data_IF_153432891670
#
_entry.id   IF_153432891670
#
_cell.length_a   1.000
_cell.length_b   1.000
_cell.length_c   1.000
_cell.angle_alpha   90.00
_cell.angle_beta   90.00
_cell.angle_gamma   90.00
#
_symmetry.space_group_name_H-M   'P 1'
#
loop_
_entity.id
_entity.type
_entity.pdbx_description
1 polymer ?
#
# COMPACT_ATOMS: atom_id res chain seq x y z
N UNK A 1 -4.60 -42.62 -7.78
CA UNK A 1 -5.83 -43.29 -6.77
C UNK A 1 -6.35 -43.00 -5.32
N UNK A 2 -5.41 -43.37 -4.79
CA UNK A 2 -5.86 -42.81 -3.44
C UNK A 2 -6.07 -41.20 -2.77
N UNK A 3 -5.53 -40.57 -3.52
CA UNK A 3 -6.59 -38.83 -3.25
C UNK A 3 -7.75 -38.98 -3.71
N UNK A 4 -8.37 -39.24 -4.65
CA UNK A 4 -9.86 -39.32 -4.83
C UNK A 4 -10.30 -40.27 -4.06
N UNK A 5 -9.89 -41.31 -3.91
CA UNK A 5 -10.38 -42.32 -2.88
C UNK A 5 -10.65 -41.82 -1.24
N UNK A 6 -9.87 -41.39 -0.70
CA UNK A 6 -9.34 -40.67 0.40
C UNK A 6 -10.47 -39.33 0.86
N UNK A 7 -10.52 -38.75 -0.55
CA UNK A 7 -11.05 -37.49 -0.75
C UNK A 7 -12.85 -37.71 -0.69
N UNK A 8 -13.07 -39.01 -1.04
CA UNK A 8 -14.52 -39.69 -1.66
C UNK A 8 -14.73 -39.82 0.21
N UNK A 9 -13.74 -41.29 0.96
CA UNK A 9 -14.12 -41.58 1.61
C UNK A 9 -14.43 -40.30 2.97
N UNK A 10 -13.69 -39.19 2.31
CA UNK A 10 -13.23 -38.15 3.90
C UNK A 10 -15.04 -37.50 3.44
N UNK A 11 -15.95 -37.19 2.16
CA UNK A 11 -17.00 -37.04 2.21
C UNK A 11 -18.31 -37.93 2.98
N UNK A 12 -18.19 -39.06 3.33
CA UNK A 12 -18.80 -40.07 3.83
C UNK A 12 -19.46 -39.72 5.37
N UNK A 13 -19.07 -39.40 5.54
CA UNK A 13 -18.77 -38.85 7.52
C UNK A 13 -19.54 -37.70 7.70
N UNK A 14 -20.32 -36.81 6.90
CA UNK A 14 -20.46 -34.88 7.03
C UNK A 14 -21.51 -35.13 7.40
N UNK A 15 -21.70 -33.86 8.56
CA UNK A 15 -23.12 -34.00 8.99
C UNK A 15 -24.06 -32.62 8.72
N UNK A 16 -22.96 -32.27 7.65
CA UNK A 16 -23.55 -31.16 7.35
C UNK A 16 -22.97 -29.92 5.74
N UNK A 17 -23.90 -29.35 5.09
CA UNK A 17 -23.33 -28.92 4.05
C UNK A 17 -21.82 -28.15 4.52
N UNK A 18 -22.06 -27.53 5.56
CA UNK A 18 -20.78 -26.66 6.05
C UNK A 18 -19.18 -27.79 6.31
N UNK A 19 -19.54 -28.30 6.67
CA UNK A 19 -17.95 -29.73 6.69
C UNK A 19 -18.17 -30.09 5.35
N UNK A 20 -18.77 -30.50 4.49
CA UNK A 20 -19.07 -30.61 2.90
C UNK A 20 -17.99 -29.27 2.59
N UNK A 21 -18.43 -27.93 2.51
CA UNK A 21 -17.56 -27.07 1.39
C UNK A 21 -16.31 -27.14 1.96
N UNK A 22 -16.37 -27.37 3.33
CA UNK A 22 -14.42 -27.27 4.37
C UNK A 22 -14.07 -28.65 3.37
N UNK A 23 -14.65 -29.97 3.82
CA UNK A 23 -13.37 -30.82 2.85
C UNK A 23 -13.29 -30.41 1.89
N UNK A 24 -14.19 -30.50 0.60
CA UNK A 24 -13.79 -29.95 -0.28
C UNK A 24 -12.77 -29.18 -0.38
N UNK A 25 -12.92 -28.04 -0.43
CA UNK A 25 -11.81 -27.16 -0.62
C UNK A 25 -10.52 -27.06 0.44
N UNK A 26 -10.54 -27.88 1.42
CA UNK A 26 -8.71 -28.06 1.41
C UNK A 26 -8.24 -29.13 0.79
N UNK A 27 -9.68 -30.53 0.07
CA UNK A 27 -8.96 -31.44 -0.52
C UNK A 27 -8.36 -31.36 -2.29
N UNK A 28 -9.54 -30.13 -2.83
CA UNK A 28 -9.10 -29.12 -3.97
C UNK A 28 -7.59 -28.44 -4.05
N UNK A 29 -7.60 -27.70 -2.57
CA UNK A 29 -5.85 -27.18 -2.30
C UNK A 29 -5.05 -28.10 -2.38
N UNK A 30 -5.00 -29.20 -1.78
CA UNK A 30 -4.07 -30.66 -1.68
C UNK A 30 -3.72 -31.15 -2.85
N UNK A 31 -4.70 -31.36 -3.73
CA UNK A 31 -4.86 -31.68 -5.22
C UNK A 31 -3.75 -30.54 -6.29
N UNK A 32 -4.47 -29.47 -6.02
CA UNK A 32 -3.82 -28.32 -6.89
C UNK A 32 -2.38 -28.57 -6.54
N UNK A 33 -1.88 -28.17 -5.59
CA UNK A 33 -0.57 -28.12 -4.59
C UNK A 33 0.22 -29.49 -5.44
N UNK A 34 -0.58 -30.49 -5.53
CA UNK A 34 0.15 -31.83 -5.56
C UNK A 34 0.67 -31.49 -7.42
N UNK A 35 -0.54 -31.20 -8.06
CA UNK A 35 -0.44 -30.84 -9.80
C UNK A 35 0.66 -30.02 -9.60
N UNK A 36 0.71 -29.11 -9.31
CA UNK A 36 1.94 -27.91 -9.33
C UNK A 36 3.21 -28.15 -9.44
N UNK A 37 3.20 -29.00 -7.92
CA UNK A 37 4.59 -29.65 -7.07
C UNK A 37 5.17 -30.42 -8.53
N UNK A 38 3.84 -31.28 -8.97
CA UNK A 38 4.77 -32.34 -10.37
C UNK A 38 4.78 -31.52 -11.84
N UNK A 39 4.14 -30.87 -12.25
CA UNK A 39 4.24 -29.65 -12.84
C UNK A 39 5.75 -29.42 -13.06
N UNK A 40 6.52 -28.53 -11.79
CA UNK A 40 7.21 -27.79 -11.68
C UNK A 40 8.43 -28.85 -11.77
N UNK A 41 8.13 -30.18 -10.66
CA UNK A 41 9.31 -31.14 -11.56
C UNK A 41 9.21 -31.52 -12.92
N UNK A 42 8.34 -31.74 -13.52
CA UNK A 42 8.67 -32.02 -15.16
C UNK A 42 9.10 -31.17 -15.64
N UNK A 43 9.22 -29.59 -15.37
CA UNK A 43 9.74 -28.88 -16.21
C UNK A 43 11.19 -28.68 -15.88
N UNK A 44 11.40 -28.99 -14.40
CA UNK A 44 12.97 -29.38 -14.04
C UNK A 44 13.32 -30.18 -14.99
N UNK A 45 12.86 -30.93 -14.85
CA UNK A 45 13.20 -32.65 -16.36
C UNK A 45 13.68 -31.87 -18.23
N UNK A 46 12.92 -30.98 -18.20
CA UNK A 46 12.94 -30.47 -19.59
C UNK A 46 14.33 -29.83 -19.81
N UNK A 47 14.95 -28.79 -18.92
CA UNK A 47 15.89 -27.70 -18.93
C UNK A 47 16.88 -28.58 -18.91
N UNK A 48 17.13 -30.17 -18.40
CA UNK A 48 17.89 -31.21 -18.15
C UNK A 48 19.27 -30.55 -19.80
N UNK A 49 18.98 -30.74 -21.00
CA UNK A 49 19.44 -30.92 -22.11
C UNK A 49 20.12 -29.61 -22.43
N UNK A 50 19.84 -28.60 -21.61
CA UNK A 50 19.77 -27.19 -21.72
C UNK A 50 21.23 -26.63 -20.48
N UNK A 51 21.58 -27.81 -19.80
CA UNK A 51 22.72 -27.41 -19.14
C UNK A 51 23.78 -27.15 -19.52
N UNK A 52 24.98 -25.96 -19.52
CA UNK A 52 25.91 -26.16 -19.58
C UNK A 52 26.48 -27.62 -19.12
N UNK A 53 27.52 -28.16 -20.28
CA UNK A 53 28.20 -29.60 -19.99
C UNK A 53 29.30 -29.37 -18.51
N UNK A 54 30.11 -27.93 -18.57
CA UNK A 54 30.70 -27.84 -17.37
C UNK A 54 30.47 -27.89 -16.07
N UNK A 55 28.69 -27.76 -15.71
CA UNK A 55 28.32 -27.51 -14.72
C UNK A 55 28.59 -28.94 -14.03
N UNK A 56 28.76 -29.83 -12.87
CA UNK A 56 28.35 -30.77 -12.01
C UNK A 56 27.48 -30.83 -11.32
N UNK A 57 26.66 -31.92 -12.16
CA UNK A 57 25.52 -32.43 -11.01
C UNK A 57 25.80 -32.95 -9.82
N UNK A 58 25.29 -32.47 -8.32
CA UNK A 58 25.35 -32.80 -7.24
C UNK A 58 24.01 -33.67 -7.07
N UNK A 59 22.46 -33.05 -6.65
CA UNK A 59 21.75 -33.78 -6.12
C UNK A 59 20.42 -33.20 -6.34
N UNK A 60 19.32 -33.59 -6.07
CA UNK A 60 18.38 -33.10 -6.03
C UNK A 60 17.69 -32.49 -4.50
N UNK A 61 17.46 -31.02 -4.59
CA UNK A 61 17.09 -30.41 -3.28
C UNK A 61 15.41 -29.68 -3.31
N UNK A 62 14.82 -29.95 -2.28
CA UNK A 62 13.51 -29.63 -2.09
C UNK A 62 13.17 -28.21 -1.99
N UNK A 63 12.80 -27.27 -2.14
CA UNK A 63 11.87 -26.08 -2.27
C UNK A 63 10.47 -26.29 -2.00
N UNK A 64 10.17 -25.37 -1.13
CA UNK A 64 8.84 -24.80 -0.71
C UNK A 64 8.31 -23.72 -1.11
N UNK A 65 7.59 -22.74 -1.47
CA UNK A 65 6.79 -21.87 -1.94
C UNK A 65 5.69 -21.68 -1.44
N UNK A 66 5.02 -20.85 -0.64
CA UNK A 66 3.90 -20.25 -0.36
C UNK A 66 2.96 -19.54 -1.50
N UNK A 67 1.76 -20.33 -2.07
CA UNK A 67 1.07 -19.79 -3.48
C UNK A 67 0.06 -19.29 -2.45
N UNK A 68 -0.63 -17.97 -3.06
CA UNK A 68 -2.30 -18.12 -2.53
C UNK A 68 -3.38 -19.47 -2.38
N UNK A 69 -3.16 -20.46 -3.26
CA UNK A 69 -3.80 -21.98 -3.03
C UNK A 69 -3.28 -22.73 -1.82
N UNK A 70 -2.09 -22.34 -1.37
CA UNK A 70 -1.36 -22.74 0.20
C UNK A 70 0.51 -23.16 -0.68
N UNK A 71 1.13 -23.86 0.61
CA UNK A 71 2.63 -24.50 -0.10
C UNK A 71 2.70 -25.60 -0.87
N UNK A 72 3.54 -25.14 -1.90
CA UNK A 72 3.97 -26.03 -3.13
C UNK A 72 5.37 -26.69 -2.67
N UNK A 73 5.32 -27.87 -2.76
CA UNK A 73 7.04 -28.63 -1.93
C UNK A 73 6.96 -29.61 -3.32
N UNK A 74 8.39 -29.33 -3.90
CA UNK A 74 9.15 -29.51 -5.15
C UNK A 74 10.55 -30.07 -4.84
N UNK A 75 11.05 -30.84 -6.08
CA UNK A 75 12.58 -30.96 -5.64
C UNK A 75 12.91 -30.63 -7.31
N UNK A 76 14.08 -29.68 -6.89
CA UNK A 76 14.51 -29.30 -8.20
C UNK A 76 16.53 -30.03 -8.08
N UNK A 77 16.90 -29.76 -9.26
CA UNK A 77 18.34 -29.78 -9.66
C UNK A 77 19.06 -28.70 -9.29
N UNK A 78 20.46 -29.60 -8.26
CA UNK A 78 21.48 -28.28 -7.98
C UNK A 78 22.87 -29.14 -8.78
N UNK A 79 23.40 -27.60 -9.44
CA UNK A 79 24.47 -28.11 -10.32
C UNK A 79 25.66 -27.57 -9.17
N UNK A 80 26.64 -27.65 -9.38
CA UNK A 80 28.25 -26.87 -8.99
C UNK A 80 28.46 -26.39 -9.99
N UNK A 81 28.48 -24.97 -10.20
CA UNK A 81 29.60 -24.30 -11.71
C UNK A 81 31.01 -24.30 -11.42
N UNK A 82 31.52 -24.46 -12.77
CA UNK A 82 33.40 -23.90 -12.46
C UNK A 82 34.06 -23.04 -10.61
N UNK A 83 33.05 -22.44 -11.14
CA UNK A 83 33.36 -21.07 -10.18
C UNK A 83 33.40 -21.07 -8.37
N UNK A 84 32.87 -22.32 -8.36
CA UNK A 84 32.36 -23.29 -7.26
C UNK A 84 30.84 -22.66 -6.52
N UNK A 85 30.22 -22.01 -7.29
CA UNK A 85 28.76 -21.53 -7.25
C UNK A 85 27.40 -22.40 -7.51
N UNK A 86 26.78 -22.40 -6.88
CA UNK A 86 25.81 -23.64 -6.74
C UNK A 86 24.54 -22.84 -8.32
N UNK A 87 24.00 -23.48 -8.87
CA UNK A 87 23.08 -23.21 -9.51
C UNK A 87 21.65 -24.45 -9.72
N UNK A 88 20.76 -23.67 -9.66
CA UNK A 88 19.39 -24.25 -9.72
C UNK A 88 18.60 -24.22 -11.07
N UNK A 89 18.72 -24.51 -12.48
CA UNK A 89 18.12 -24.24 -13.46
C UNK A 89 16.22 -24.02 -13.61
N UNK A 90 15.95 -24.22 -12.70
CA UNK A 90 15.10 -23.99 -12.14
C UNK A 90 14.52 -22.76 -11.52
N UNK A 91 15.11 -22.74 -10.75
CA UNK A 91 15.24 -21.52 -9.97
C UNK A 91 15.31 -20.31 -10.79
N UNK A 92 16.24 -20.00 -11.80
CA UNK A 92 16.92 -19.01 -12.54
C UNK A 92 15.86 -19.11 -13.50
N UNK A 93 15.41 -20.02 -14.42
CA UNK A 93 14.31 -19.98 -15.37
C UNK A 93 13.02 -19.32 -14.44
N UNK A 94 12.38 -19.73 -13.78
CA UNK A 94 11.30 -19.05 -12.89
C UNK A 94 11.97 -18.00 -12.21
N UNK A 95 13.31 -17.59 -11.62
CA UNK A 95 13.89 -16.03 -11.46
C UNK A 95 13.23 -15.88 -10.16
N UNK A 96 13.16 -16.99 -9.29
CA UNK A 96 12.87 -17.74 -7.95
C UNK A 96 13.85 -16.75 -7.20
N UNK A 97 13.83 -15.57 -6.40
CA UNK A 97 14.37 -14.93 -5.50
C UNK A 97 15.20 -16.11 -4.21
N UNK A 98 16.34 -15.21 -4.08
CA UNK A 98 17.13 -16.79 -3.27
C UNK A 98 16.64 -16.80 -1.72
N UNK A 99 16.34 -18.24 -0.96
CA UNK A 99 15.56 -18.69 -0.07
C UNK A 99 14.29 -17.64 0.65
N UNK A 100 13.77 -16.98 -0.40
CA UNK A 100 12.41 -16.35 -0.53
C UNK A 100 11.41 -17.65 -0.78
N UNK A 101 10.34 -17.59 -0.07
CA UNK A 101 9.32 -18.95 0.41
C UNK A 101 7.86 -18.36 -0.37
N UNK A 102 7.91 -17.22 -0.86
CA UNK A 102 6.64 -16.52 -0.58
C UNK A 102 6.56 -15.69 -2.47
N UNK A 103 5.58 -16.80 -3.12
CA UNK A 103 5.39 -15.98 -4.32
C UNK A 103 5.37 -14.46 -5.03
N UNK A 104 5.55 -14.50 -6.23
CA UNK A 104 5.50 -12.87 -6.16
C UNK A 104 3.65 -12.34 -6.51
N UNK A 105 3.06 -13.31 -6.83
CA UNK A 105 1.39 -13.17 -6.77
C UNK A 105 0.90 -12.85 -5.61
N UNK A 106 1.18 -13.70 -4.41
CA UNK A 106 0.95 -13.94 -3.07
C UNK A 106 1.55 -12.66 -2.73
N UNK A 107 2.65 -11.93 -2.54
CA UNK A 107 3.36 -10.72 -2.17
C UNK A 107 1.92 -9.32 -2.92
N UNK A 108 1.72 -9.38 -3.79
CA UNK A 108 1.05 -8.13 -4.60
C UNK A 108 -0.57 -8.60 -4.02
N UNK A 109 -1.23 -9.64 -3.64
CA UNK A 109 -2.51 -9.79 -2.98
C UNK A 109 -2.20 -9.15 -1.83
N UNK A 110 -1.19 -9.71 -0.70
CA UNK A 110 -1.02 -8.56 0.60
C UNK A 110 -0.38 -7.85 0.53
N UNK A 111 0.39 -7.36 -0.25
CA UNK A 111 0.18 -5.32 -0.79
C UNK A 111 -0.96 -5.14 -1.00
N UNK A 112 -1.89 -5.24 -1.73
CA UNK A 112 -3.44 -4.82 -2.42
C UNK A 112 -4.11 -4.79 -0.64
N UNK A 113 -4.13 -6.27 -0.19
CA UNK A 113 -5.52 -6.22 1.00
C UNK A 113 -4.49 -5.19 2.36
N UNK A 114 -2.82 -5.00 2.52
CA UNK A 114 -2.38 -4.72 3.59
C UNK A 114 -2.39 -2.90 3.54
N UNK A 115 -3.35 -2.26 2.53
CA UNK A 115 -3.39 -0.71 2.27
C UNK A 115 -4.93 -0.40 2.78
N UNK A 116 -5.78 -1.58 3.30
CA UNK A 116 -6.89 -1.45 3.92
C UNK A 116 -7.13 -1.87 5.20
N UNK A 117 -6.49 -2.26 5.68
CA UNK A 117 -6.24 -3.44 6.84
C UNK A 117 -5.21 -3.26 7.84
N UNK A 118 -4.94 -3.08 8.90
CA UNK A 118 -3.97 -3.63 9.79
C UNK A 118 -3.27 -4.65 9.39
N UNK A 119 -1.82 -4.72 9.83
CA UNK A 119 -1.19 -5.91 9.09
C UNK A 119 -1.43 -7.39 10.06
N UNK A 120 -2.15 -7.36 11.40
CA UNK A 120 -2.34 -8.30 11.99
C UNK A 120 -3.74 -8.84 11.24
N UNK A 121 -4.76 -7.84 10.77
CA UNK A 121 -5.78 -8.16 10.25
C UNK A 121 -5.76 -9.22 8.69
N UNK A 122 -4.75 -7.78 8.08
CA UNK A 122 -4.28 -8.56 6.62
C UNK A 122 -4.17 -10.18 6.64
N UNK A 123 -2.79 -10.33 7.72
CA UNK A 123 -2.38 -11.89 8.06
C UNK A 123 -3.63 -12.77 8.21
N UNK A 124 -4.44 -12.35 9.39
CA UNK A 124 -5.60 -13.53 9.57
C UNK A 124 -6.40 -12.90 8.05
N UNK A 125 -6.56 -12.56 7.25
CA UNK A 125 -7.41 -12.70 6.06
C UNK A 125 -6.88 -13.38 5.32
N UNK A 126 -5.47 -13.39 5.17
CA UNK A 126 -4.71 -13.96 4.07
C UNK A 126 -5.09 -15.56 4.37
N UNK A 127 -4.85 -15.62 5.94
CA UNK A 127 -4.41 -16.96 6.58
C UNK A 127 -6.13 -17.67 6.95
N UNK A 128 -7.09 -16.86 6.59
CA UNK A 128 -8.79 -17.28 6.50
C UNK A 128 -8.63 -17.73 4.84
N UNK A 129 -7.92 -16.99 4.20
CA UNK A 129 -8.54 -17.27 2.37
C UNK A 129 -7.58 -18.33 1.92
N UNK A 130 -6.51 -18.30 2.52
CA UNK A 130 -5.61 -19.35 2.16
C UNK A 130 -5.06 -20.32 2.54
N UNK A 131 -5.13 -20.64 3.75
CA UNK A 131 -4.86 -21.77 4.82
C UNK A 131 -3.07 -21.56 4.56
N UNK A 132 -2.67 -20.55 4.76
CA UNK A 132 -1.43 -20.08 5.25
C UNK A 132 -1.20 -19.61 6.51
N UNK A 133 0.00 -19.84 7.03
CA UNK A 133 0.62 -19.09 8.50
C UNK A 133 1.51 -17.63 8.08
N UNK A 134 1.11 -16.84 7.56
CA UNK A 134 1.78 -15.40 7.40
C UNK A 134 1.67 -14.88 8.81
N UNK A 135 2.29 -14.38 9.39
CA UNK A 135 2.66 -13.48 10.48
C UNK A 135 2.19 -12.44 10.31
N UNK A 136 2.57 -10.79 10.92
CA UNK A 136 1.86 -9.58 10.78
C UNK A 136 2.97 -8.94 10.52
N UNK A 137 4.23 -9.76 11.17
CA UNK A 137 5.61 -8.85 10.90
C UNK A 137 6.32 -9.09 9.09
N UNK A 138 5.84 -10.35 8.71
CA UNK A 138 5.92 -10.93 7.06
C UNK A 138 5.03 -9.89 6.21
N UNK A 139 3.90 -9.60 6.60
CA UNK A 139 3.23 -8.77 5.97
C UNK A 139 3.68 -7.23 6.02
N UNK A 140 4.02 -6.58 7.26
CA UNK A 140 4.86 -5.55 7.22
C UNK A 140 6.49 -6.21 6.07
N UNK A 141 6.77 -6.78 6.06
CA UNK A 141 8.17 -7.15 5.24
C UNK A 141 7.56 -6.78 3.61
N UNK A 142 6.56 -8.17 3.42
CA UNK A 142 6.01 -7.60 1.89
C UNK A 142 5.41 -6.33 1.64
N UNK A 143 4.93 -5.57 2.41
CA UNK A 143 4.76 -4.13 2.36
C UNK A 143 5.60 -3.13 1.78
N UNK A 144 6.83 -3.37 2.34
CA UNK A 144 7.82 -2.59 2.22
C UNK A 144 8.86 -3.06 1.05
N UNK A 145 8.89 -4.32 0.63
CA UNK A 145 9.33 -4.80 -0.50
C UNK A 145 8.81 -4.53 -1.66
N UNK A 146 7.18 -4.66 -1.73
CA UNK A 146 6.41 -3.84 -2.84
C UNK A 146 6.36 -2.54 -2.77
N UNK A 147 6.23 -1.99 -2.33
CA UNK A 147 6.82 -0.60 -2.02
C UNK A 147 7.60 0.06 -3.05
N UNK A 148 9.04 -0.57 -2.49
CA UNK A 148 10.23 -0.98 -3.02
C UNK A 148 10.52 -1.04 -4.63
N UNK A 149 9.57 -1.82 -4.95
CA UNK A 149 9.04 -2.25 -6.18
C UNK A 149 8.44 -1.24 -7.20
N UNK A 150 7.01 -0.86 -7.02
CA UNK A 150 6.15 0.23 -7.19
C UNK A 150 7.63 1.40 -7.12
N UNK A 151 8.03 1.56 -6.53
CA UNK A 151 9.01 3.18 -6.74
C UNK A 151 10.27 2.80 -7.58
N UNK A 152 10.55 1.34 -7.72
CA UNK A 152 11.45 1.28 -8.89
C UNK A 152 10.72 1.55 -10.69
N UNK A 153 9.68 1.09 -10.49
CA UNK A 153 8.99 1.09 -11.45
C UNK A 153 8.17 1.82 -12.04
N UNK A 154 7.75 3.05 -10.89
CA UNK A 154 7.24 4.85 -11.36
C UNK A 154 8.50 5.22 -11.53
N UNK A 155 9.64 5.46 -11.37
CA UNK A 155 11.24 6.14 -11.88
C UNK A 155 11.30 5.51 -13.48
N UNK A 156 11.08 4.32 -13.71
CA UNK A 156 11.15 3.72 -15.18
C UNK A 156 10.40 4.07 -16.07
N UNK A 157 9.15 4.09 -15.90
CA UNK A 157 7.60 4.84 -16.43
C UNK A 157 8.20 6.41 -16.86
N UNK A 158 9.47 7.12 -16.52
CA UNK A 158 9.54 8.25 -16.43
C UNK A 158 9.91 8.92 -17.66
N UNK A 159 10.91 7.77 -18.17
CA UNK A 159 11.69 8.22 -19.38
C UNK A 159 10.92 8.54 -20.31
N UNK A 160 9.65 8.62 -20.77
CA UNK A 160 8.57 8.67 -21.85
C UNK A 160 9.07 10.36 -22.23
N UNK A 161 8.81 10.82 -23.49
CA UNK A 161 8.82 11.88 -23.85
C UNK A 161 7.49 12.33 -23.96
N UNK A 162 6.90 13.38 -22.98
CA UNK A 162 5.12 14.16 -23.16
C UNK A 162 4.97 15.00 -23.81
N UNK A 163 4.05 14.88 -24.94
CA UNK A 163 3.53 16.41 -25.43
C UNK A 163 2.74 16.92 -24.46
N UNK A 164 3.53 18.49 -23.80
CA UNK A 164 2.98 18.91 -22.90
C UNK A 164 1.23 19.62 -23.20
N UNK A 165 0.31 19.26 -22.46
CA UNK A 165 -0.94 20.20 -22.11
C UNK A 165 -1.34 21.19 -22.63
N UNK A 166 -1.86 22.14 -22.92
CA UNK A 166 -2.53 23.54 -22.53
C UNK A 166 -3.73 23.40 -22.03
N UNK A 167 -4.04 24.13 -20.58
CA UNK A 167 -5.48 23.93 -19.95
C UNK A 167 -5.64 25.42 -19.58
N UNK A 168 -7.05 25.83 -19.41
CA UNK A 168 -7.12 26.46 -18.89
C UNK A 168 -7.66 26.80 -17.19
N UNK A 169 -8.01 25.76 -16.85
CA UNK A 169 -8.37 25.32 -15.71
C UNK A 169 -7.37 24.33 -14.81
N UNK A 170 -5.87 24.14 -15.13
CA UNK A 170 -5.25 23.34 -14.22
C UNK A 170 -5.11 23.95 -12.51
N UNK A 171 -5.45 23.14 -11.92
CA UNK A 171 -5.54 23.53 -10.25
C UNK A 171 -4.42 22.57 -9.56
N UNK A 172 -4.01 23.42 -8.32
CA UNK A 172 -2.42 22.51 -7.71
C UNK A 172 -3.43 22.85 -5.88
N UNK A 173 -3.83 22.00 -5.47
CA UNK A 173 -4.20 21.69 -3.98
C UNK A 173 -3.22 21.19 -3.27
N UNK A 174 -3.06 22.10 -1.97
CA UNK A 174 -1.62 21.58 -1.05
C UNK A 174 -2.20 21.67 0.14
N UNK A 175 -2.56 20.32 1.24
CA UNK A 175 -2.55 20.48 2.41
C UNK A 175 -1.74 19.10 3.46
N UNK A 176 -1.35 19.42 4.79
CA UNK A 176 -1.25 18.44 5.30
C UNK A 176 -2.19 17.46 6.37
N UNK A 177 -1.46 16.22 6.95
CA UNK A 177 -2.19 15.79 8.09
C UNK A 177 -0.99 14.63 8.73
N UNK A 178 -1.49 15.59 10.42
CA UNK A 178 -0.21 14.38 11.20
C UNK A 178 -1.01 13.02 11.46
N UNK A 179 0.12 12.38 11.50
CA UNK A 179 0.27 11.27 11.62
C UNK A 179 1.10 11.20 13.13
N UNK A 180 1.06 9.91 13.97
CA UNK A 180 1.92 9.30 14.75
C UNK A 180 2.85 8.48 14.82
N UNK A 181 4.17 8.18 14.78
CA UNK A 181 5.09 7.33 15.05
C UNK A 181 5.43 6.84 16.42
N UNK A 182 6.11 5.73 16.37
CA UNK A 182 5.72 4.66 17.30
C UNK A 182 6.83 5.10 18.69
N UNK A 183 7.53 6.53 18.77
CA UNK A 183 7.78 7.01 19.83
C UNK A 183 7.05 8.36 20.42
N UNK A 184 5.84 8.05 19.66
CA UNK A 184 4.96 8.69 19.91
C UNK A 184 5.32 10.31 19.87
N UNK A 185 6.15 10.63 18.70
CA UNK A 185 6.24 11.35 18.05
C UNK A 185 5.20 12.06 16.99
N UNK A 186 4.97 13.21 16.64
CA UNK A 186 4.01 13.75 15.40
C UNK A 186 4.75 13.72 13.99
N UNK A 187 4.31 13.71 13.25
CA UNK A 187 4.78 13.86 12.07
C UNK A 187 3.95 14.19 10.80
N UNK A 188 4.04 15.43 9.84
CA UNK A 188 3.17 15.86 9.07
C UNK A 188 2.91 14.72 7.72
N UNK A 189 2.31 14.64 7.09
CA UNK A 189 2.50 13.99 6.20
C UNK A 189 2.20 14.90 4.75
N UNK A 190 2.71 15.70 3.68
CA UNK A 190 2.31 16.66 2.97
C UNK A 190 1.71 15.80 2.36
N UNK A 191 0.48 16.30 1.45
CA UNK A 191 -0.19 16.12 0.47
C UNK A 191 -0.68 17.48 -0.46
N UNK A 192 -0.21 16.99 -1.92
CA UNK A 192 -0.72 17.86 -3.09
C UNK A 192 -1.30 16.77 -4.14
N UNK A 193 -2.35 17.63 -4.65
CA UNK A 193 -3.58 16.92 -5.53
C UNK A 193 -3.03 17.95 -6.92
N UNK A 194 -2.77 17.62 -8.17
CA UNK A 194 -3.20 18.51 -9.39
C UNK A 194 -4.21 17.64 -10.38
N UNK A 195 -4.83 18.65 -10.91
CA UNK A 195 -6.23 17.94 -11.56
C UNK A 195 -6.46 19.19 -12.55
N UNK A 196 -7.23 18.97 -13.73
CA UNK A 196 -8.40 19.49 -14.63
C UNK A 196 -9.27 19.95 -14.18
N UNK A 197 -9.91 21.03 -13.47
CA UNK A 197 -11.08 21.47 -13.03
C UNK A 197 -12.21 21.88 -13.99
N UNK A 198 -13.04 21.10 -14.39
CA UNK A 198 -14.87 21.21 -14.98
C UNK A 198 -15.53 22.09 -14.46
N UNK A 199 -16.28 22.82 -14.97
CA UNK A 199 -17.22 23.77 -14.82
C UNK A 199 -17.98 23.32 -13.70
N UNK A 200 -18.42 21.89 -13.89
CA UNK A 200 -19.65 21.14 -12.96
C UNK A 200 -18.67 20.42 -11.96
N UNK A 201 -17.73 20.88 -11.67
CA UNK A 201 -16.99 19.91 -10.43
C UNK A 201 -16.27 18.69 -10.36
N UNK A 202 -16.20 18.94 -11.90
CA UNK A 202 -15.48 17.19 -11.83
C UNK A 202 -14.15 17.95 -12.16
N UNK A 203 -13.16 16.62 -11.92
CA UNK A 203 -11.51 17.01 -11.85
C UNK A 203 -11.13 15.80 -12.60
N UNK A 204 -10.76 16.08 -13.95
CA UNK A 204 -9.94 15.36 -14.99
C UNK A 204 -8.55 15.19 -14.89
N UNK A 205 -7.79 14.08 -14.94
CA UNK A 205 -6.66 13.95 -15.02
C UNK A 205 -5.64 14.14 -13.46
N UNK A 206 -6.55 14.34 -12.35
CA UNK A 206 -6.29 14.19 -11.33
C UNK A 206 -5.07 13.32 -10.48
N UNK A 207 -3.73 13.85 -10.22
CA UNK A 207 -2.77 13.13 -9.75
C UNK A 207 -2.21 13.29 -8.30
N UNK A 208 -2.36 12.67 -7.41
CA UNK A 208 -2.21 12.81 -5.78
C UNK A 208 -0.51 12.67 -5.48
N UNK A 209 0.31 13.46 -4.53
CA UNK A 209 1.48 13.69 -4.53
C UNK A 209 1.36 13.21 -2.95
N UNK A 210 2.25 12.35 -1.91
CA UNK A 210 2.11 12.36 -0.90
C UNK A 210 3.81 12.17 -0.25
N UNK A 211 4.15 12.37 1.04
CA UNK A 211 5.10 12.49 1.35
C UNK A 211 5.81 13.41 2.99
N UNK A 212 6.32 12.47 3.97
CA UNK A 212 6.74 13.07 5.24
C UNK A 212 8.08 14.66 5.07
N UNK A 213 8.31 14.94 3.63
CA UNK A 213 8.86 15.65 3.59
C UNK A 213 8.63 17.08 2.88
N UNK A 214 8.06 17.72 3.10
CA UNK A 214 6.93 19.05 2.13
C UNK A 214 8.30 19.51 0.90
N UNK A 215 9.45 19.62 0.75
CA UNK A 215 10.06 20.36 -0.24
C UNK A 215 10.42 19.30 -0.93
N UNK A 216 10.25 17.59 -1.18
CA UNK A 216 10.99 16.88 -1.87
C UNK A 216 9.49 16.75 -2.27
N UNK A 217 8.35 16.62 -1.53
CA UNK A 217 6.89 16.25 -2.36
C UNK A 217 7.06 17.68 -2.90
N UNK A 218 6.95 19.00 -2.79
CA UNK A 218 6.79 19.97 -3.63
C UNK A 218 7.63 19.42 -4.83
N UNK A 219 8.72 19.28 -4.92
CA UNK A 219 9.64 18.80 -6.26
C UNK A 219 9.15 18.12 -6.87
N UNK A 220 8.57 17.43 -6.50
CA UNK A 220 7.80 16.10 -7.19
C UNK A 220 6.24 16.57 -8.60
N UNK A 221 5.42 17.85 -7.47
CA UNK A 221 4.61 18.29 -8.34
C UNK A 221 4.98 19.38 -9.35
N UNK A 222 6.33 19.71 -9.08
CA UNK A 222 6.74 20.50 -9.99
C UNK A 222 7.35 20.19 -10.98
N UNK A 223 7.96 18.46 -10.86
CA UNK A 223 8.48 18.10 -11.97
C UNK A 223 7.51 17.30 -12.96
N UNK A 224 6.16 16.83 -11.95
CA UNK A 224 5.36 16.37 -12.19
C UNK A 224 4.44 17.33 -14.00
N UNK A 225 4.38 18.80 -13.15
CA UNK A 225 3.65 19.92 -14.16
C UNK A 225 4.77 20.56 -14.86
N UNK A 226 5.83 20.76 -14.58
CA UNK A 226 6.86 21.07 -15.68
C UNK A 226 6.63 20.56 -17.01
N UNK A 227 6.53 18.70 -16.49
CA UNK A 227 6.81 17.93 -17.86
C UNK A 227 5.58 17.74 -18.51
N UNK A 228 4.39 17.88 -17.90
CA UNK A 228 3.13 17.38 -18.63
C UNK A 228 2.33 18.95 -19.12
N UNK A 229 2.98 19.68 -18.72
CA UNK A 229 2.02 20.94 -19.06
C UNK A 229 2.55 22.31 -19.42
N UNK A 230 2.25 23.01 -20.30
CA UNK A 230 2.94 23.96 -20.62
C UNK A 230 2.25 25.82 -19.98
N UNK A 231 2.94 25.40 -18.79
CA UNK A 231 2.47 26.71 -17.62
C UNK A 231 3.12 28.14 -17.68
N UNK A 232 3.79 27.70 -18.91
CA UNK A 232 4.52 29.23 -19.47
C UNK A 232 3.26 30.34 -20.17
N UNK A 233 2.85 29.34 -20.42
CA UNK A 233 0.95 30.16 -21.07
C UNK A 233 0.07 30.05 -20.66
N UNK A 234 0.03 29.57 -19.02
CA UNK A 234 -1.17 29.37 -18.31
C UNK A 234 -1.19 30.28 -17.25
N UNK A 235 -2.58 30.09 -16.51
CA UNK A 235 -2.96 30.93 -15.32
C UNK A 235 -2.97 29.48 -14.50
N UNK A 236 -2.19 28.87 -13.77
CA UNK A 236 -2.56 27.89 -12.59
C UNK A 236 -3.21 28.41 -11.05
N UNK A 237 -4.10 27.25 -11.19
CA UNK A 237 -4.94 27.74 -9.50
C UNK A 237 -4.01 27.20 -8.68
N UNK A 238 -4.00 27.91 -7.48
CA UNK A 238 -3.48 27.44 -6.33
C UNK A 238 -4.20 27.22 -4.62
N UNK A 239 -4.61 26.42 -4.24
CA UNK A 239 -5.93 26.27 -2.98
C UNK A 239 -4.73 25.24 -1.47
N UNK A 240 -5.11 26.14 -0.31
CA UNK A 240 -4.06 25.74 0.67
C UNK A 240 -4.95 26.30 2.10
N UNK A 241 -4.94 26.15 2.87
CA UNK A 241 -5.22 26.55 4.50
C UNK A 241 -4.19 27.92 4.33
N UNK A 242 -3.53 28.29 3.75
CA UNK A 242 -3.09 29.45 4.10
C UNK A 242 -1.18 29.20 5.13
N UNK A 243 -1.12 28.44 6.02
CA UNK A 243 -0.46 28.06 6.83
C UNK A 243 1.11 28.22 6.29
N UNK A 244 2.01 27.75 7.31
CA UNK A 244 3.82 27.94 6.86
C UNK A 244 3.35 26.95 5.89
N UNK A 245 4.58 26.84 4.64
CA UNK A 245 4.94 25.97 3.51
C UNK A 245 3.90 26.13 2.50
N UNK A 246 2.37 26.29 3.18
CA UNK A 246 1.01 26.24 2.03
C UNK A 246 0.56 27.98 1.63
N UNK A 247 1.50 29.06 1.98
CA UNK A 247 1.21 30.32 1.89
C UNK A 247 1.17 30.42 0.35
N UNK A 248 0.46 32.14 -0.27
CA UNK A 248 0.60 32.47 -1.47
C UNK A 248 1.87 32.16 -1.86
N UNK A 249 2.82 32.69 -0.85
CA UNK A 249 4.59 32.80 -1.61
C UNK A 249 5.03 30.92 -1.90
N UNK A 250 4.77 30.12 -1.08
CA UNK A 250 5.37 28.91 -1.14
C UNK A 250 4.40 28.20 -2.22
N UNK A 251 2.92 28.44 -2.32
CA UNK A 251 2.14 28.19 -3.51
C UNK A 251 3.18 28.30 -4.54
N UNK A 252 3.35 29.78 -5.18
CA UNK A 252 4.19 29.64 -6.06
C UNK A 252 5.19 29.00 -6.33
N UNK A 253 5.58 28.95 -5.66
CA UNK A 253 7.21 28.19 -5.93
C UNK A 253 6.90 27.19 -6.36
N UNK A 254 5.84 25.93 -6.22
CA UNK A 254 5.66 24.92 -7.06
C UNK A 254 5.01 25.00 -8.55
N UNK A 255 5.09 26.03 -8.70
CA UNK A 255 4.83 26.23 -10.27
C UNK A 255 5.93 27.62 -10.76
N UNK A 256 7.06 27.50 -10.71
CA UNK A 256 7.62 28.70 -10.98
C UNK A 256 7.88 29.20 -12.12
N UNK A 257 7.44 28.56 -13.66
CA UNK A 257 7.32 28.57 -14.95
C UNK A 257 5.91 29.34 -15.56
N UNK A 258 4.95 29.56 -14.71
CA UNK A 258 3.91 29.72 -14.58
C UNK A 258 3.09 31.16 -15.08
N UNK A 259 3.03 31.52 -16.33
CA UNK A 259 2.48 32.84 -16.53
C UNK A 259 1.47 33.66 -15.74
N UNK A 260 1.09 32.83 -14.99
CA UNK A 260 0.10 33.63 -14.21
C UNK A 260 -0.18 32.43 -12.93
N UNK A 261 -0.22 32.78 -11.34
CA UNK A 261 -0.69 32.23 -10.31
C UNK A 261 -1.62 32.94 -9.46
N UNK A 262 -3.19 32.27 -9.53
CA UNK A 262 -4.34 32.61 -8.84
C UNK A 262 -4.44 31.74 -7.54
N UNK A 263 -4.04 32.70 -6.09
CA UNK A 263 -4.10 31.59 -5.19
C UNK A 263 -5.82 32.05 -4.33
N UNK A 264 -5.77 30.89 -3.99
CA UNK A 264 -7.00 30.77 -3.15
C UNK A 264 -6.76 30.28 -1.85
N UNK A 265 -8.09 31.01 -0.83
CA UNK A 265 -7.95 30.01 0.45
C UNK A 265 -9.19 29.02 0.59
N UNK A 266 -8.63 27.55 0.80
CA UNK A 266 -9.31 26.87 0.78
C UNK A 266 -11.16 26.93 1.99
N UNK A 267 -12.19 27.00 1.40
CA UNK A 267 -13.14 27.23 2.05
C UNK A 267 -13.17 26.71 3.60
N UNK A 268 -12.85 24.88 3.36
CA UNK A 268 -12.70 24.39 4.64
C UNK A 268 -12.09 25.08 5.46
N UNK A 269 -11.14 25.25 5.52
CA UNK A 269 -10.61 26.05 7.00
C UNK A 269 -10.63 27.05 7.09
N UNK A 270 -11.27 28.19 6.60
CA UNK A 270 -11.90 29.35 7.45
C UNK A 270 -13.29 28.75 7.86
N UNK A 271 -14.28 28.34 7.35
CA UNK A 271 -15.17 27.28 7.82
C UNK A 271 -15.12 26.62 9.00
N UNK A 272 -13.62 25.90 9.13
CA UNK A 272 -13.00 25.14 10.08
C UNK A 272 -12.89 25.96 11.52
N UNK A 273 -12.21 27.04 11.46
CA UNK A 273 -12.05 28.04 11.68
C UNK A 273 -13.02 28.86 12.93
N UNK A 274 -13.95 28.91 12.31
CA UNK A 274 -14.47 30.19 12.68
C UNK A 274 -15.69 29.22 13.11
N UNK A 275 -16.07 27.47 13.02
CA UNK A 275 -16.78 26.65 13.92
C UNK A 275 -15.57 26.39 15.06
N UNK A 276 -14.46 26.68 15.12
CA UNK A 276 -13.65 26.18 16.10
C UNK A 276 -13.62 27.51 17.39
N UNK A 277 -13.77 28.39 16.80
CA UNK A 277 -13.68 30.08 17.87
C UNK A 277 -14.97 30.00 18.49
N UNK A 278 -16.01 30.06 17.09
CA UNK A 278 -17.59 30.28 18.23
C UNK A 278 -17.97 28.97 18.95
N UNK A 279 -17.89 28.19 18.35
CA UNK A 279 -18.17 26.57 19.38
C UNK A 279 -19.66 26.21 18.10
N UNK A 280 -19.20 24.61 17.88
CA UNK A 280 -20.68 24.45 16.59
C UNK A 280 -21.67 24.52 16.92
N UNK A 281 -22.00 25.22 18.03
CA UNK A 281 -23.86 24.96 17.79
C UNK A 281 -24.06 26.59 17.98
N UNK A 282 -22.93 28.06 17.94
CA UNK A 282 -23.18 29.48 18.48
C UNK A 282 -23.96 29.83 17.40
N UNK A 283 -25.08 30.27 17.07
CA UNK A 283 -26.10 30.84 16.30
C UNK A 283 -25.33 31.51 14.68
N UNK A 284 -24.08 32.42 15.44
CA UNK A 284 -23.59 33.55 14.79
C UNK A 284 -22.79 32.35 13.85
N UNK A 285 -22.14 31.16 14.18
CA UNK A 285 -21.53 30.80 13.26
C UNK A 285 -21.98 31.31 12.02
N UNK A 286 -23.28 29.98 11.13
CA UNK A 286 -23.61 30.65 9.69
C UNK A 286 -23.82 32.17 9.37
N UNK A 287 -23.75 32.96 10.34
CA UNK A 287 -23.81 34.30 9.40
C UNK A 287 -22.37 35.27 9.48
N UNK A 288 -21.67 34.41 10.23
CA UNK A 288 -20.11 34.58 10.00
C UNK A 288 -19.74 33.97 8.55
N UNK A 289 -19.78 32.54 8.40
CA UNK A 289 -19.61 31.75 7.22
C UNK A 289 -20.44 32.57 5.84
N UNK A 290 -21.43 32.66 5.97
CA UNK A 290 -21.88 33.90 4.83
C UNK A 290 -21.70 34.97 4.97
N UNK A 291 -21.29 36.33 5.62
CA UNK A 291 -20.45 37.30 5.69
C UNK A 291 -19.00 36.96 4.55
N UNK A 292 -18.20 36.23 5.06
CA UNK A 292 -16.84 35.79 4.41
C UNK A 292 -16.95 35.27 3.28
N UNK A 293 -18.23 33.81 2.80
CA UNK A 293 -18.91 33.84 1.52
C UNK A 293 -18.84 35.09 0.67
N UNK A 294 -19.35 35.65 1.28
CA UNK A 294 -20.17 37.08 0.31
C UNK A 294 -19.15 38.07 0.68
N UNK A 295 -18.00 38.22 0.78
CA UNK A 295 -16.75 39.26 1.03
C UNK A 295 -17.25 40.29 1.49
N UNK A 296 -18.46 40.38 2.65
CA UNK A 296 -18.78 41.44 3.56
C UNK A 296 -17.86 41.76 4.49
N UNK A 297 -17.12 42.25 4.61
CA UNK A 297 -15.91 42.67 5.45
C UNK A 297 -16.66 43.51 6.72
N UNK A 298 -18.00 44.25 6.45
CA UNK A 298 -18.36 44.70 7.57
C UNK A 298 -19.46 44.29 8.49
N UNK A 299 -20.36 43.28 8.26
CA UNK A 299 -21.51 42.54 8.70
C UNK A 299 -20.46 41.50 9.61
N UNK A 300 -19.11 40.97 8.48
CA UNK A 300 -18.21 40.24 9.66
C UNK A 300 -17.92 40.67 10.58
N UNK A 301 -17.48 41.98 10.56
CA UNK A 301 -16.69 42.71 11.72
C UNK A 301 -17.73 42.93 12.69
N UNK A 302 -18.92 43.32 12.49
CA UNK A 302 -20.17 43.28 13.26
C UNK A 302 -20.38 42.21 14.05
N UNK A 303 -20.36 40.56 13.50
CA UNK A 303 -20.62 39.20 13.87
C UNK A 303 -19.53 39.15 14.85
N UNK A 304 -18.29 39.58 14.59
CA UNK A 304 -17.31 38.92 15.49
C UNK A 304 -17.60 39.79 16.87
N UNK A 305 -17.61 41.32 16.76
CA UNK A 305 -17.59 41.99 17.47
C UNK A 305 -18.98 41.76 18.76
N UNK A 306 -20.24 40.95 18.05
CA UNK A 306 -20.80 40.47 18.87
C UNK A 306 -20.95 39.50 19.34
N UNK A 307 -19.96 38.78 18.76
CA UNK A 307 -19.13 37.24 19.66
C UNK A 307 -18.54 37.53 20.87
N UNK A 308 -17.72 38.47 20.73
CA UNK A 308 -17.13 39.27 21.48
C UNK A 308 -17.27 39.78 23.00
N UNK A 309 -18.13 40.35 22.68
CA UNK A 309 -19.11 40.91 24.01
C UNK A 309 -20.02 39.23 24.84
N UNK A 310 -20.32 37.77 24.11
CA UNK A 310 -20.39 36.70 24.97
C UNK A 310 -19.31 35.79 25.24
N UNK A 311 -17.92 36.39 25.21
CA UNK A 311 -16.69 35.68 25.58
C UNK A 311 -16.90 35.80 27.09
N UNK A 312 -16.69 34.35 27.68
CA UNK A 312 -16.37 34.50 29.50
C UNK A 312 -14.81 34.19 29.38
N UNK A 313 -14.11 33.84 29.05
CA UNK A 313 -12.55 33.19 28.90
C UNK A 313 -11.54 34.10 28.36
N UNK A 314 -10.30 34.52 28.67
CA UNK A 314 -9.42 34.89 28.02
C UNK A 314 -8.91 33.43 26.99
N UNK A 315 -9.29 32.32 27.15
CA UNK A 315 -9.03 31.23 26.01
C UNK A 315 -9.54 31.60 25.05
N UNK A 316 -10.84 31.91 25.74
CA UNK A 316 -12.07 32.03 23.95
C UNK A 316 -11.59 33.60 23.13
N UNK A 317 -11.14 34.62 23.99
CA UNK A 317 -10.40 35.80 23.56
C UNK A 317 -9.31 35.60 22.30
N UNK A 318 -8.48 35.24 23.05
CA UNK A 318 -7.29 34.40 22.06
C UNK A 318 -7.70 33.85 20.89
N UNK A 319 -8.45 32.72 21.00
CA UNK A 319 -9.17 32.04 19.83
C UNK A 319 -9.93 32.71 18.90
N UNK A 320 -10.38 34.23 19.22
CA UNK A 320 -10.73 34.97 18.50
C UNK A 320 -9.93 35.86 17.89
N UNK A 321 -9.06 36.16 18.70
CA UNK A 321 -7.63 37.09 18.35
C UNK A 321 -7.71 36.17 17.22
N UNK A 322 -6.61 35.32 17.42
CA UNK A 322 -6.36 34.16 16.50
C UNK A 322 -7.40 34.05 14.96
N UNK A 323 -8.36 34.14 15.50
CA UNK A 323 -9.08 33.91 13.82
C UNK A 323 -9.50 35.15 13.37
N UNK A 324 -9.23 36.56 13.91
CA UNK A 324 -9.31 37.91 13.19
C UNK A 324 -8.01 38.08 12.91
N UNK A 325 -6.66 38.01 13.33
CA UNK A 325 -5.39 37.63 12.46
C UNK A 325 -5.21 36.81 11.52
N UNK A 326 -6.18 35.74 11.48
CA UNK A 326 -5.98 34.23 10.21
C UNK A 326 -6.65 35.59 9.01
N UNK A 327 -8.03 35.93 9.18
CA UNK A 327 -9.02 36.51 8.16
C UNK A 327 -7.94 37.69 7.36
N UNK A 328 -7.68 38.51 8.54
CA UNK A 328 -7.50 39.59 8.06
C UNK A 328 -6.12 39.57 6.77
N UNK A 329 -5.55 38.80 7.28
CA UNK A 329 -4.05 38.20 6.44
C UNK A 329 -4.69 37.44 5.06
N UNK A 330 -5.64 36.83 5.13
CA UNK A 330 -6.23 35.87 3.84
C UNK A 330 -7.17 36.55 3.33
N UNK A 331 -7.97 37.53 3.48
CA UNK A 331 -8.57 38.28 3.19
C UNK A 331 -9.35 38.02 1.38
N UNK A 332 -8.08 38.83 0.87
CA UNK A 332 -8.23 39.45 -0.23
C UNK A 332 -8.16 37.59 -1.33
N UNK A 333 -7.62 36.40 -0.77
CA UNK A 333 -7.61 35.52 -1.55
C UNK A 333 -8.61 34.23 -1.23
N UNK A 334 -9.69 35.10 -0.08
CA UNK A 334 -11.07 33.95 0.61
C UNK A 334 -12.24 34.63 -1.17
N UNK A 335 -11.77 35.16 -1.80
CA UNK A 335 -12.65 35.32 -2.96
C UNK A 335 -12.55 34.44 -3.92
N UNK A 336 -13.76 33.57 -4.46
CA UNK A 336 -13.29 32.39 -5.07
C UNK A 336 -12.35 33.08 -6.93
N UNK A 337 -12.18 32.23 -7.69
CA UNK A 337 -11.91 32.58 -8.83
C UNK A 337 -12.62 32.91 -9.74
N UNK A 338 -13.44 32.14 -9.27
CA UNK A 338 -14.92 32.95 -10.28
C UNK A 338 -15.43 34.34 -10.09
N UNK A 339 -15.27 34.41 -8.75
CA UNK A 339 -15.67 36.32 -8.47
C UNK A 339 -14.78 37.21 -8.79
N UNK A 340 -13.41 36.43 -8.82
CA UNK A 340 -12.38 37.52 -9.99
C UNK A 340 -12.12 37.72 -11.40
N UNK A 341 -12.82 36.51 -11.88
CA UNK A 341 -13.85 36.89 -13.36
C UNK A 341 -13.08 35.31 -14.36
N UNK A 342 -12.34 34.43 -13.56
CA UNK A 342 -11.60 33.12 -13.66
C UNK A 342 -13.19 32.07 -14.11
N UNK A 343 -14.12 32.19 -14.92
CA UNK A 343 -15.37 31.48 -15.03
C UNK A 343 -15.48 30.10 -15.37
N UNK A 344 -14.17 29.82 -16.22
CA UNK A 344 -13.78 28.02 -16.36
C UNK A 344 -13.15 27.00 -15.23
N UNK A 345 -13.25 27.77 -13.80
CA UNK A 345 -12.70 26.96 -12.47
C UNK A 345 -14.11 26.57 -12.49
N UNK A 346 -13.96 25.67 -11.97
CA UNK A 346 -14.78 24.46 -10.81
C UNK A 346 -14.18 24.81 -9.16
N UNK A 347 -15.25 24.52 -8.02
CA UNK A 347 -15.19 24.72 -6.90
C UNK A 347 -13.59 23.46 -6.20
N UNK A 348 -12.65 24.00 -5.52
CA UNK A 348 -11.56 23.79 -5.16
C UNK A 348 -12.01 23.59 -3.48
N UNK A 349 -11.13 22.89 -2.67
CA UNK A 349 -11.25 22.33 -1.69
C UNK A 349 -11.32 20.97 -1.50
N UNK A 350 -10.87 20.27 -2.28
CA UNK A 350 -10.94 18.52 -2.60
C UNK A 350 -9.94 17.97 -2.04
N UNK A 351 -8.80 18.35 -1.22
CA UNK A 351 -7.54 17.72 -0.65
C UNK A 351 -7.55 16.86 0.47
N UNK A 352 -8.80 17.77 0.99
CA UNK A 352 -9.32 17.27 2.97
C UNK A 352 -10.12 15.95 2.50
N UNK A 353 -10.88 15.95 1.21
CA UNK A 353 -11.77 14.60 0.56
C UNK A 353 -10.78 13.34 0.66
N UNK A 354 -9.95 13.69 -0.35
CA UNK A 354 -8.98 12.88 -0.98
C UNK A 354 -7.89 12.41 0.42
N UNK A 355 -7.65 13.05 1.68
CA UNK A 355 -7.01 12.49 2.82
C UNK A 355 -7.50 11.45 3.50
N UNK A 356 -8.81 10.74 3.26
CA UNK A 356 -9.21 10.41 3.70
C UNK A 356 -8.62 8.24 3.05
N UNK A 357 -8.58 8.16 1.60
CA UNK A 357 -7.49 7.32 1.19
C UNK A 357 -6.24 6.81 2.10
N UNK A 358 -5.82 8.04 2.79
CA UNK A 358 -4.35 7.82 3.78
C UNK A 358 -4.89 7.87 4.80
N UNK A 359 -5.63 8.61 5.56
CA UNK A 359 -6.07 8.68 6.86
C UNK A 359 -6.77 7.52 7.58
N UNK A 360 -7.98 7.21 6.77
CA UNK A 360 -8.59 5.92 7.53
C UNK A 360 -7.47 3.94 7.34
N UNK A 361 -6.71 4.36 6.48
CA UNK A 361 -5.95 3.26 6.79
C UNK A 361 -4.42 3.08 7.65
N UNK A 362 -4.59 4.74 8.14
CA UNK A 362 -3.07 5.39 8.76
C UNK A 362 -3.55 5.80 9.99
N UNK A 363 -4.62 6.29 10.48
CA UNK A 363 -4.81 7.20 11.42
C UNK A 363 -5.50 6.30 12.75
N UNK A 364 -6.19 6.71 14.21
CA UNK A 364 -6.80 5.81 14.79
C UNK A 364 -6.31 4.53 14.97
N UNK A 365 -7.34 4.01 16.38
CA UNK A 365 -7.14 2.62 16.74
C UNK A 365 -5.65 2.43 17.21
N UNK A 366 -4.81 2.70 17.94
CA UNK A 366 -3.18 2.82 18.33
C UNK A 366 -2.84 2.59 16.99
N UNK A 367 -2.51 3.12 16.21
CA UNK A 367 -1.68 2.91 14.63
C UNK A 367 -0.60 3.74 15.23
N UNK A 368 0.44 2.97 15.23
CA UNK A 368 2.13 4.02 14.77
C UNK A 368 2.56 3.31 14.09
N UNK A 369 3.57 3.99 13.48
CA UNK A 369 4.68 4.03 12.38
C UNK A 369 6.04 4.25 12.99
N UNK A 370 6.41 2.74 12.24
CA UNK A 370 8.18 3.55 12.13
C UNK A 370 8.03 4.36 10.47
N UNK A 371 9.26 5.77 10.18
CA UNK A 371 9.60 5.97 9.08
C UNK A 371 9.52 5.13 8.13
N UNK A 372 9.96 3.91 7.67
CA UNK A 372 10.47 3.26 6.92
C UNK A 372 8.85 2.65 6.51
N UNK A 373 8.28 2.28 7.20
CA UNK A 373 7.02 1.39 7.39
C UNK A 373 5.79 2.58 6.98
N UNK A 374 6.15 3.98 7.26
CA UNK A 374 5.07 4.93 7.04
C UNK A 374 5.09 5.07 5.25
N UNK A 375 6.39 5.51 4.91
CA UNK A 375 6.60 5.86 3.59
C UNK A 375 6.21 4.53 2.16
N UNK A 376 6.56 3.61 3.17
CA UNK A 376 5.97 2.52 2.32
C UNK A 376 4.52 2.41 1.94
N UNK A 377 3.58 2.36 3.48
CA UNK A 377 2.37 2.03 3.08
C UNK A 377 1.57 3.53 1.88
N UNK A 378 2.57 5.17 2.43
CA UNK A 378 1.94 6.02 1.67
C UNK A 378 2.44 5.92 -0.09
N UNK A 379 3.27 5.17 -0.27
CA UNK A 379 4.08 5.06 -1.69
C UNK A 379 2.94 4.04 -2.15
N UNK A 380 2.54 2.59 -1.80
CA UNK A 380 1.24 2.19 -2.27
C UNK A 380 -0.18 2.60 -2.26
N UNK A 381 -0.08 3.30 -1.20
CA UNK A 381 -1.63 4.33 -1.40
C UNK A 381 -2.13 4.59 -2.42
N UNK A 382 -0.37 6.04 -2.61
CA UNK A 382 -0.74 6.45 -3.02
C UNK A 382 -0.24 6.20 -4.97
N UNK A 383 0.20 5.22 -5.03
CA UNK A 383 -0.24 4.29 -6.33
C UNK A 383 -1.57 3.82 -6.31
N UNK A 384 -2.37 3.42 -5.47
CA UNK A 384 -3.27 2.87 -5.87
C UNK A 384 -4.25 4.17 -5.80
N UNK A 385 -4.20 5.46 -5.59
CA UNK A 385 -5.04 6.16 -6.13
C UNK A 385 -5.13 7.00 -7.24
N UNK A 386 -3.50 7.11 -7.53
CA UNK A 386 -3.61 7.09 -8.91
C UNK A 386 -3.73 5.94 -9.82
N UNK A 387 -4.47 4.96 -9.62
CA UNK A 387 -4.79 4.06 -10.23
C UNK A 387 -3.56 3.16 -11.50
N UNK A 388 -2.49 3.58 -10.65
CA UNK A 388 -0.75 2.88 -11.22
C UNK A 388 -0.41 1.84 -10.22
N UNK A 389 -1.07 1.04 -9.22
CA UNK A 389 -0.54 0.28 -8.37
C UNK A 389 -0.33 -0.92 -8.81
N UNK A 390 -1.25 -1.69 -9.77
CA UNK A 390 -1.30 -2.45 -10.21
C UNK A 390 0.10 -3.08 -11.61
N UNK A 391 -0.19 -1.28 -12.30
CA UNK A 391 0.71 -1.31 -13.25
C UNK A 391 2.31 -1.69 -13.03
N UNK A 392 2.72 -1.26 -11.77
CA UNK A 392 3.75 -1.24 -11.19
C UNK A 392 3.88 -2.49 -10.16
N UNK A 393 2.92 -3.23 -9.57
CA UNK A 393 3.43 -4.42 -9.27
C UNK A 393 3.61 -5.76 -10.13
N UNK A 394 2.62 -5.20 -11.48
CA UNK A 394 2.54 -6.24 -12.47
C UNK A 394 4.09 -6.01 -13.42
N UNK A 395 4.47 -4.81 -13.29
CA UNK A 395 5.57 -4.42 -14.17
C UNK A 395 6.63 -5.24 -13.21
N UNK A 396 6.85 -4.84 -12.19
CA UNK A 396 8.23 -5.04 -11.29
C UNK A 396 8.23 -6.52 -10.90
N UNK A 397 7.44 -7.68 -11.17
CA UNK A 397 6.84 -8.49 -10.51
C UNK A 397 7.32 -9.50 -11.74
N UNK A 398 6.46 -8.70 -12.95
CA UNK A 398 7.11 -9.57 -14.30
C UNK A 398 8.10 -9.12 -15.02
N UNK A 399 8.85 -8.06 -14.48
CA UNK A 399 10.28 -7.92 -15.49
C UNK A 399 11.01 -9.11 -14.46
N UNK A 400 10.53 -10.14 -14.26
CA UNK A 400 10.99 -11.13 -13.66
C UNK A 400 10.95 -11.66 -14.86
N UNK A 401 10.61 -11.57 -15.91
CA UNK A 401 10.09 -12.27 -17.15
C UNK A 401 9.89 -11.15 -18.32
N UNK A 402 10.84 -12.20 -19.71
CA UNK A 402 9.97 -12.74 -20.42
C UNK A 402 10.19 -14.09 -20.22
N UNK A 403 9.86 -15.03 -19.97
CA UNK A 403 9.58 -16.38 -19.44
C UNK A 403 8.55 -17.15 -20.51
N UNK A 404 9.79 -17.21 -22.04
CA UNK A 404 8.88 -17.91 -23.18
C UNK A 404 9.21 -19.35 -22.88
N UNK A 405 8.18 -19.85 -22.21
CA UNK A 405 8.08 -20.98 -21.73
C UNK A 405 7.61 -21.91 -22.89
N UNK A 406 8.50 -22.20 -24.18
CA UNK A 406 8.15 -22.71 -24.75
C UNK A 406 8.32 -25.15 -24.98
N UNK A 407 7.64 -24.75 -23.73
CA UNK A 407 7.27 -26.25 -23.55
C UNK A 407 6.44 -26.78 -24.75
N UNK A 408 6.95 -27.73 -25.58
CA UNK A 408 6.63 -28.27 -26.49
C UNK A 408 5.80 -29.69 -25.22
N UNK A 409 4.28 -29.16 -25.73
CA UNK A 409 3.05 -30.07 -25.22
C UNK A 409 3.81 -31.56 -24.93
N UNK A 410 3.97 -31.82 -26.05
CA UNK A 410 4.83 -33.17 -26.09
C UNK A 410 5.48 -34.01 -25.07
N UNK A 411 6.23 -32.57 -24.61
CA UNK A 411 7.24 -33.40 -23.47
C UNK A 411 6.80 -33.72 -22.30
N UNK A 412 5.95 -33.19 -21.91
CA UNK A 412 5.30 -33.09 -20.43
C UNK A 412 3.94 -34.93 -20.49
N UNK A 413 4.86 -35.30 -19.54
CA UNK A 413 4.06 -36.88 -19.32
C UNK A 413 2.40 -35.96 -19.04
N UNK A 414 1.72 -36.91 -19.77
CA UNK A 414 0.11 -36.88 -18.91
C UNK A 414 -0.12 -36.89 -17.72
N UNK A 415 -0.60 -36.09 -16.68
CA UNK A 415 -0.94 -36.53 -15.28
C UNK A 415 -1.45 -37.43 -15.10
N UNK A 416 -0.72 -38.75 -14.89
CA UNK A 416 -2.22 -39.59 -14.46
C UNK A 416 -2.32 -39.80 -13.35
N UNK A 417 -3.82 -39.62 -12.78
CA UNK A 417 -4.65 -39.56 -11.09
C UNK A 417 -3.30 -40.92 -10.70
N UNK A 418 -3.15 -41.86 -11.37
CA UNK A 418 -2.26 -42.46 -10.70
C UNK A 418 -0.53 -41.84 -9.81
N UNK A 419 0.28 -41.09 -10.56
CA UNK A 419 1.25 -40.21 -10.44
C UNK A 419 0.70 -39.24 -9.27
N UNK A 420 -0.21 -38.77 -9.00
CA UNK A 420 -0.79 -37.91 -8.01
C UNK A 420 -0.43 -38.24 -6.41
N UNK A 421 -0.78 -39.90 -7.16
CA UNK A 421 -1.22 -40.84 -5.27
C UNK A 421 0.03 -41.06 -5.47
N UNK A 422 1.04 -41.06 -5.75
CA UNK A 422 2.15 -41.66 -5.41
C UNK A 422 2.84 -40.74 -4.17
N UNK A 423 2.98 -41.32 -2.86
CA UNK A 423 3.87 -40.77 -1.79
C UNK A 423 5.03 -41.19 -2.12
N UNK A 424 5.96 -39.90 -2.10
CA UNK A 424 7.35 -40.75 -1.52
C UNK A 424 7.20 -40.43 -0.07
N UNK A 425 6.95 -42.15 0.56
CA UNK A 425 7.11 -42.22 1.77
C UNK A 425 8.96 -41.64 2.19
N UNK A 426 9.00 -40.27 2.71
CA UNK A 426 9.59 -39.98 3.98
C UNK A 426 9.33 -40.69 4.68
N UNK A 427 10.47 -41.72 5.01
CA UNK A 427 10.72 -42.71 6.11
C UNK A 427 10.14 -41.50 7.51
N UNK A 428 9.10 -41.23 7.99
CA UNK A 428 9.46 -40.55 9.62
C UNK A 428 10.00 -41.40 10.10
N UNK A 429 11.22 -40.75 10.97
CA UNK A 429 11.69 -40.86 12.11
C UNK A 429 10.28 -41.11 12.77
N UNK A 430 10.38 -42.22 13.82
CA UNK A 430 8.75 -41.75 14.94
C UNK A 430 9.84 -41.19 16.26
N UNK A 431 8.81 -40.26 16.73
CA UNK A 431 9.23 -40.10 17.88
C UNK A 431 10.61 -40.04 18.15
N UNK A 432 11.87 -39.20 18.25
CA UNK A 432 13.19 -39.92 19.43
C UNK A 432 12.35 -39.71 20.32
N UNK A 433 12.08 -40.72 21.12
CA UNK A 433 12.18 -40.88 22.21
C UNK A 433 13.13 -41.07 22.94
N UNK A 434 13.91 -39.90 23.57
CA UNK A 434 15.30 -39.45 24.55
C UNK A 434 14.64 -39.93 25.73
N UNK A 435 15.58 -40.62 26.34
CA UNK A 435 15.42 -40.73 27.79
C UNK A 435 16.75 -39.90 28.54
N UNK A 436 16.02 -39.00 29.22
CA UNK A 436 17.16 -38.48 30.48
C UNK A 436 18.07 -38.85 31.16
N UNK A 437 19.07 -39.64 30.93
CA UNK A 437 20.12 -40.35 31.82
C UNK A 437 20.03 -39.99 33.36
N UNK A 438 20.00 -40.31 33.95
CA UNK A 438 19.99 -39.80 35.61
C UNK A 438 20.91 -40.58 36.51
N UNK A 439 22.10 -40.16 36.21
CA UNK A 439 23.42 -40.48 37.85
C UNK A 439 23.26 -39.87 39.04
N UNK A 440 21.81 -39.43 39.39
CA UNK A 440 21.54 -38.52 40.76
C UNK A 440 20.40 -39.43 41.35
N UNK A 441 20.31 -39.30 42.56
CA UNK A 441 19.15 -39.41 43.37
C UNK A 441 17.70 -38.80 42.78
N UNK A 442 16.76 -39.52 42.45
CA UNK A 442 15.46 -39.18 41.82
C UNK A 442 14.74 -37.85 42.74
N UNK A 443 14.84 -37.36 43.48
CA UNK A 443 15.01 -36.22 44.67
C UNK A 443 15.83 -34.97 44.05
N UNK A 444 16.48 -35.01 43.28
CA UNK A 444 17.32 -34.23 42.55
C UNK A 444 16.68 -33.26 41.54
N UNK A 445 17.22 -32.14 41.31
CA UNK A 445 16.00 -31.72 40.10
C UNK A 445 16.14 -32.25 39.02
N UNK A 446 16.93 -33.15 38.90
CA UNK A 446 17.11 -33.37 37.12
C UNK A 446 16.47 -35.36 37.55
N UNK A 447 16.47 -35.02 38.15
CA UNK A 447 15.56 -36.72 38.29
C UNK A 447 14.12 -36.13 38.59
N UNK A 448 13.95 -35.32 39.34
CA UNK A 448 12.68 -34.53 39.07
C UNK A 448 11.49 -33.89 37.43
N UNK A 449 12.70 -33.63 36.69
CA UNK A 449 12.88 -33.82 35.25
C UNK A 449 12.91 -34.62 34.35
N UNK A 450 13.58 -35.66 34.70
CA UNK A 450 13.33 -36.72 34.14
C UNK A 450 11.90 -37.56 34.10
N UNK A 451 11.47 -37.45 35.05
CA UNK A 451 10.20 -37.95 35.89
C UNK A 451 9.25 -37.16 34.84
N UNK A 452 9.23 -35.62 34.11
CA UNK A 452 8.22 -34.95 33.43
C UNK A 452 8.17 -35.86 31.84
N UNK A 453 9.36 -35.99 31.99
CA UNK A 453 9.78 -36.48 30.57
C UNK A 453 9.37 -38.33 29.92
N UNK A 454 9.18 -38.57 31.31
CA UNK A 454 8.85 -40.07 31.55
C UNK A 454 7.08 -41.01 30.88
N UNK A 455 6.48 -39.78 30.34
CA UNK A 455 5.34 -40.25 29.85
C UNK A 455 5.19 -40.63 28.12
#
# INVERSE_FOLDING_TARGET
MYILADFIESLGNLDSLFDLEEQVILHLRKSFQLVVAEYLRQLDETLVPSIPAENTFINRQARTIEFMFGAVNFERRCYLRPNGSYYFPLDEQLQLEERKRISPYFKSVVAKIGQTTTMRNTAAMINLASQTDISAWSVDRIIRDMADTVKTEEKSSEEKLVKKRKVENLVVEGDAFEIHKINRRRQDVHHYIVFESGLDGTRSNKVEFVGINQKKVQKRVTDYIEKYYKISEMTVFTASDGGPGYNPKSMREIVPSAQRVEFTIDRYHFVKKIKQTFGLFNPLVDKAVKSVSLYDQNQLNVILDTFESQIKTDKELESLRVLRQYLARNWQFIKSPHDRGFMRVGKLGSVESSHRAYTYRMKKQGKVWSEKGLEAMLKLIEARVNGKLDKYLRGGLRKLQELTIEIATESLKTLSSAQLSNKHHSKHIGVLSGKIPVDAPTSSPIGAMAKIFSN
#
